data_IF_411873805562
#
_entry.id   IF_411873805562
#
_cell.length_a   1.000
_cell.length_b   1.000
_cell.length_c   1.000
_cell.angle_alpha   90.00
_cell.angle_beta   90.00
_cell.angle_gamma   90.00
#
_symmetry.space_group_name_H-M   'P 1'
#
loop_
_entity.id
_entity.type
_entity.pdbx_description
1 polymer ?
#
# COMPACT_ATOMS: atom_id res chain seq x y z
N UNK A 1 -12.16 -17.47 -0.77
CA UNK A 1 -11.22 -16.91 0.56
C UNK A 1 -9.38 -16.93 0.29
N UNK A 2 -8.73 -15.73 -0.02
CA UNK A 2 -7.52 -16.52 -0.34
C UNK A 2 -6.33 -16.21 0.80
N UNK A 3 -6.29 -16.05 1.58
CA UNK A 3 -5.87 -16.22 2.84
C UNK A 3 -5.77 -17.73 3.81
N UNK A 4 -5.08 -18.45 3.13
CA UNK A 4 -5.43 -19.69 3.95
C UNK A 4 -4.83 -19.89 5.00
N UNK A 5 -4.90 -20.32 6.36
CA UNK A 5 -4.21 -20.64 8.03
C UNK A 5 -2.86 -21.49 7.10
N UNK A 6 -1.80 -21.11 8.04
CA UNK A 6 -0.46 -21.76 7.73
C UNK A 6 -0.13 -22.31 9.29
N UNK A 7 -0.45 -23.67 9.19
CA UNK A 7 -0.11 -24.87 10.18
C UNK A 7 1.66 -24.86 10.59
N UNK A 8 2.30 -24.83 11.26
CA UNK A 8 3.05 -25.36 11.64
C UNK A 8 3.63 -26.60 11.42
N UNK A 9 4.67 -27.03 11.36
CA UNK A 9 5.01 -28.62 11.91
C UNK A 9 4.38 -29.61 12.64
N UNK A 10 4.21 -28.86 13.61
CA UNK A 10 3.85 -29.01 15.20
C UNK A 10 2.17 -29.11 15.14
N UNK A 11 1.43 -28.42 14.44
CA UNK A 11 0.06 -28.30 14.44
C UNK A 11 0.02 -26.67 15.36
N UNK A 12 0.60 -26.05 15.54
CA UNK A 12 0.57 -24.91 15.97
C UNK A 12 -0.02 -23.68 14.69
N UNK A 13 -1.16 -23.15 14.95
CA UNK A 13 -1.11 -21.98 14.38
C UNK A 13 -0.08 -20.89 14.41
N UNK A 14 0.59 -21.02 13.14
CA UNK A 14 2.05 -19.62 12.96
C UNK A 14 1.19 -18.82 12.01
N UNK A 15 -0.30 -18.71 11.59
CA UNK A 15 -0.73 -17.33 10.96
C UNK A 15 -2.32 -18.22 11.11
N UNK A 16 -2.93 -17.22 12.30
CA UNK A 16 -4.32 -16.83 12.27
C UNK A 16 -4.75 -16.06 11.79
N UNK A 17 -6.13 -16.42 10.64
CA UNK A 17 -6.98 -15.62 10.19
C UNK A 17 -7.64 -14.61 10.49
N UNK A 18 -7.60 -14.42 12.24
CA UNK A 18 -7.43 -13.41 13.05
C UNK A 18 -6.50 -12.69 13.81
N UNK A 19 -5.77 -12.46 12.45
CA UNK A 19 -4.64 -11.40 12.59
C UNK A 19 -5.44 -9.40 12.58
N UNK A 20 -5.85 -8.89 13.10
CA UNK A 20 -6.52 -7.80 12.83
C UNK A 20 -5.57 -6.29 12.60
N UNK A 21 -4.39 -6.76 12.98
CA UNK A 21 -3.31 -5.76 12.23
C UNK A 21 -3.20 -5.58 11.13
N UNK A 22 -3.58 -6.57 10.52
CA UNK A 22 -2.91 -6.73 8.71
C UNK A 22 -4.41 -6.58 8.35
N UNK A 23 -4.90 -6.83 8.22
CA UNK A 23 -6.71 -6.39 7.74
C UNK A 23 -7.13 -4.65 8.30
N UNK A 24 -6.38 -4.80 9.66
CA UNK A 24 -6.61 -2.78 9.74
C UNK A 24 -5.62 -2.15 8.56
N UNK A 25 -4.13 -2.51 8.70
CA UNK A 25 -3.51 -1.79 7.53
C UNK A 25 -4.31 -2.01 6.57
N UNK A 26 -4.18 -2.55 5.74
CA UNK A 26 -5.11 -2.79 4.48
C UNK A 26 -6.31 -1.84 4.32
N UNK A 27 -7.43 -1.89 5.06
CA UNK A 27 -8.83 -1.09 5.31
C UNK A 27 -7.87 0.36 5.52
N UNK A 28 -7.06 0.58 6.30
CA UNK A 28 -6.72 1.80 6.03
C UNK A 28 -5.79 2.66 5.22
N UNK A 29 -5.20 1.76 3.93
CA UNK A 29 -4.56 2.37 2.87
C UNK A 29 -5.67 2.18 2.27
N UNK A 30 -6.68 1.77 1.85
CA UNK A 30 -7.62 1.95 1.17
C UNK A 30 -8.91 3.08 1.41
N UNK A 31 -9.33 3.33 2.64
CA UNK A 31 -9.54 4.27 2.90
C UNK A 31 -8.81 5.49 2.74
N UNK A 32 -7.81 5.82 2.96
CA UNK A 32 -6.76 6.95 3.00
C UNK A 32 -6.57 7.47 1.51
N UNK A 33 -7.02 6.14 0.47
CA UNK A 33 -6.76 6.17 -1.25
C UNK A 33 -8.06 6.97 -1.77
N UNK A 34 -9.44 6.51 -0.66
CA UNK A 34 -10.49 7.04 -1.33
C UNK A 34 -10.55 8.51 -0.48
N UNK A 35 -10.14 8.49 0.35
CA UNK A 35 -10.23 10.57 0.71
C UNK A 35 -9.26 10.85 -0.16
N UNK A 36 -8.38 10.44 -0.22
CA UNK A 36 -7.31 11.06 -1.09
C UNK A 36 -8.10 11.60 -2.54
N UNK A 37 -8.56 11.00 -2.95
CA UNK A 37 -9.34 10.68 -4.25
C UNK A 37 -10.70 11.64 -4.13
N UNK A 38 -11.22 11.77 -2.73
CA UNK A 38 -12.30 13.29 -2.66
C UNK A 38 -11.81 13.86 -1.93
N UNK A 39 -10.90 14.14 -1.90
CA UNK A 39 -10.24 15.38 -1.63
C UNK A 39 -9.91 16.41 -2.47
N UNK A 40 -9.81 16.29 -3.88
CA UNK A 40 -9.71 17.01 -5.19
C UNK A 40 -9.70 18.54 -5.46
N UNK A 41 -10.61 18.79 -4.10
CA UNK A 41 -10.17 20.18 -3.83
C UNK A 41 -9.07 21.48 -3.51
N UNK A 42 -8.25 20.04 -2.78
CA UNK A 42 -7.23 20.70 -2.08
C UNK A 42 -6.17 19.98 -2.33
N UNK A 43 -5.56 20.46 -3.46
CA UNK A 43 -4.42 19.49 -3.85
C UNK A 43 -3.05 19.53 -2.99
N UNK A 44 -2.99 20.42 -2.38
CA UNK A 44 -1.76 20.50 -1.38
C UNK A 44 -2.17 19.15 -0.70
N UNK A 45 -3.68 18.79 -0.11
CA UNK A 45 -3.84 18.08 0.73
C UNK A 45 -3.26 16.68 0.31
N UNK A 46 -3.85 16.51 -1.26
CA UNK A 46 -3.61 15.58 -1.77
C UNK A 46 -2.29 14.83 -1.84
N UNK A 47 -1.27 15.79 -2.40
CA UNK A 47 0.07 15.48 -2.12
C UNK A 47 0.42 14.94 -0.76
N UNK A 48 0.02 15.65 0.32
CA UNK A 48 0.38 14.97 1.87
C UNK A 48 0.15 13.67 1.96
N UNK A 49 -1.36 13.54 1.19
CA UNK A 49 -2.13 11.90 1.81
C UNK A 49 -1.54 10.91 0.62
N UNK A 50 -0.99 11.50 -0.35
CA UNK A 50 -0.74 10.59 -1.18
C UNK A 50 0.85 10.38 -0.77
N UNK A 51 1.81 10.80 -0.27
CA UNK A 51 3.23 11.02 0.21
C UNK A 51 3.50 10.22 1.71
N UNK A 52 2.19 9.82 2.59
CA UNK A 52 1.89 9.28 3.70
C UNK A 52 1.24 7.80 3.12
N UNK A 53 0.52 7.87 1.82
CA UNK A 53 0.60 6.52 1.66
C UNK A 53 1.20 5.73 0.41
N UNK A 54 2.45 6.73 0.39
CA UNK A 54 3.79 6.03 -0.45
C UNK A 54 4.42 5.38 0.83
N UNK A 55 5.37 6.32 1.58
CA UNK A 55 5.82 5.81 3.12
C UNK A 55 5.10 4.85 3.18
N UNK A 56 3.43 4.79 4.09
CA UNK A 56 2.98 3.09 4.47
C UNK A 56 3.37 2.15 3.28
N UNK A 57 2.84 2.03 2.54
CA UNK A 57 2.94 0.76 1.19
C UNK A 57 4.86 0.50 1.47
N UNK A 58 5.26 2.01 1.34
CA UNK A 58 7.20 1.34 1.77
C UNK A 58 7.45 0.63 2.78
N UNK A 59 6.52 0.76 3.88
CA UNK A 59 6.89 -0.09 5.61
C UNK A 59 6.44 -1.51 4.90
N UNK A 60 5.16 -1.92 4.48
CA UNK A 60 4.26 -3.02 4.05
C UNK A 60 5.51 -3.18 3.72
N UNK A 61 5.92 -3.12 2.39
CA UNK A 61 7.04 -3.89 1.54
C UNK A 61 8.53 -4.14 2.48
N UNK A 62 8.63 -3.60 3.49
CA UNK A 62 9.98 -3.69 4.37
C UNK A 62 9.23 -5.32 5.17
N UNK A 63 8.04 -4.81 5.58
CA UNK A 63 7.78 -6.17 6.59
C UNK A 63 7.56 -7.17 5.78
N UNK A 64 7.29 -7.00 4.62
CA UNK A 64 7.02 -7.95 3.62
C UNK A 64 8.40 -9.09 3.14
N UNK A 65 9.54 -8.28 2.90
CA UNK A 65 10.33 -8.73 3.00
C UNK A 65 11.49 -8.99 3.93
N UNK A 66 11.23 -8.58 4.84
CA UNK A 66 12.02 -9.19 6.15
C UNK A 66 10.90 -10.36 6.57
N UNK A 67 9.85 -10.73 6.53
CA UNK A 67 8.73 -12.17 6.86
C UNK A 67 9.60 -12.91 5.61
N UNK A 68 9.86 -12.75 4.45
CA UNK A 68 10.45 -13.23 3.48
C UNK A 68 11.79 -13.67 3.59
N UNK A 69 12.42 -13.52 4.06
CA UNK A 69 14.09 -13.52 4.69
C UNK A 69 13.92 -13.76 6.21
N UNK A 70 12.90 -13.97 7.18
CA UNK A 70 13.09 -14.75 8.38
C UNK A 70 11.94 -16.09 8.24
N UNK A 71 11.63 -16.75 6.74
CA UNK A 71 11.16 -17.80 7.03
C UNK A 71 12.00 -18.35 6.53
N UNK A 72 12.75 -19.81 7.18
CA UNK A 72 13.41 -20.78 6.82
C UNK A 72 12.46 -21.90 6.23
N UNK A 73 12.91 -21.96 4.95
CA UNK A 73 12.87 -23.27 4.17
C UNK A 73 11.77 -24.10 4.05
N UNK A 74 10.28 -23.44 3.76
CA UNK A 74 9.31 -23.97 3.18
C UNK A 74 9.07 -23.57 1.60
N UNK A 75 8.74 -24.72 1.00
CA UNK A 75 8.87 -24.82 -0.04
C UNK A 75 7.43 -24.45 -0.71
N UNK A 76 6.92 -23.40 -0.10
CA UNK A 76 5.94 -22.72 -1.14
C UNK A 76 6.11 -21.76 -1.60
N UNK A 77 7.10 -21.09 -1.90
CA UNK A 77 7.54 -19.91 -2.60
C UNK A 77 6.58 -19.82 -3.65
N UNK A 78 5.97 -20.16 -4.56
CA UNK A 78 4.23 -20.09 -5.48
C UNK A 78 3.88 -19.49 -5.00
N UNK A 79 3.06 -19.53 -4.22
CA UNK A 79 2.25 -18.38 -3.40
C UNK A 79 2.31 -17.22 -2.70
N UNK A 80 3.56 -17.10 -2.14
CA UNK A 80 3.97 -16.13 -1.17
C UNK A 80 4.57 -15.38 -1.97
N UNK A 81 5.02 -15.26 -3.23
CA UNK A 81 5.42 -13.99 -3.66
C UNK A 81 4.40 -12.99 -4.01
N UNK A 82 3.31 -13.76 -4.70
CA UNK A 82 1.98 -12.36 -4.78
C UNK A 82 2.30 -11.39 -3.91
N UNK A 83 2.44 -11.63 -2.49
CA UNK A 83 1.97 -10.57 -1.51
C UNK A 83 2.96 -9.43 -1.67
N UNK A 84 4.25 -9.81 -2.06
CA UNK A 84 5.41 -8.83 -2.15
C UNK A 84 4.61 -7.79 -3.43
N UNK A 85 4.17 -8.45 -4.42
CA UNK A 85 4.01 -7.69 -5.48
C UNK A 85 3.29 -6.40 -5.62
N UNK A 86 2.09 -6.93 -4.27
CA UNK A 86 0.68 -5.89 -4.01
C UNK A 86 1.02 -4.48 -4.00
N UNK A 87 2.25 -4.69 -2.90
CA UNK A 87 2.58 -2.87 -2.11
C UNK A 87 3.35 -2.22 -3.21
N UNK A 88 4.34 -3.09 -4.17
CA UNK A 88 5.17 -2.34 -5.66
C UNK A 88 4.41 -1.73 -6.09
N UNK A 89 2.88 -2.49 -6.78
CA UNK A 89 2.05 -2.01 -7.56
C UNK A 89 1.15 -0.97 -7.42
N UNK A 90 1.12 -0.87 -6.43
CA UNK A 90 0.14 0.05 -5.04
C UNK A 90 1.54 1.22 -5.19
N UNK A 91 2.77 1.07 -4.66
CA UNK A 91 3.58 2.39 -4.85
C UNK A 91 3.56 3.23 -6.51
N UNK A 92 3.54 2.08 -7.58
CA UNK A 92 3.86 2.52 -8.76
C UNK A 92 2.37 3.39 -8.94
N UNK A 93 1.24 3.04 -8.74
CA UNK A 93 -0.13 3.81 -9.18
C UNK A 93 -0.24 5.06 -8.02
N UNK A 94 0.83 5.15 -6.98
CA UNK A 94 0.39 6.40 -5.97
C UNK A 94 1.61 6.92 -6.83
N UNK A 95 2.51 6.85 -7.39
CA UNK A 95 3.33 7.70 -7.90
C UNK A 95 3.16 8.50 -9.28
N UNK A 96 1.97 7.51 -9.76
CA UNK A 96 1.40 8.20 -10.73
C UNK A 96 0.20 9.24 -10.90
N UNK A 97 -0.38 8.90 -9.74
CA UNK A 97 -1.27 9.57 -9.13
C UNK A 97 -0.53 11.19 -8.48
N UNK A 98 0.56 10.96 -7.99
CA UNK A 98 1.50 12.18 -7.51
C UNK A 98 1.88 12.92 -9.17
N UNK A 99 2.45 12.64 -9.65
CA UNK A 99 2.65 13.25 -11.11
C UNK A 99 1.33 14.00 -11.63
N UNK A 100 -0.08 13.14 -11.47
CA UNK A 100 -1.35 13.85 -12.31
C UNK A 100 -1.18 14.76 -11.28
N UNK A 101 -1.64 14.98 -9.96
CA UNK A 101 -1.98 15.44 -9.21
C UNK A 101 -1.05 17.19 -9.08
N UNK A 102 0.22 17.14 -9.15
CA UNK A 102 1.32 17.74 -9.85
C UNK A 102 0.90 18.92 -10.97
N UNK A 103 0.48 18.08 -11.92
CA UNK A 103 0.14 18.77 -13.22
C UNK A 103 -1.16 19.73 -13.13
N UNK A 104 -2.39 19.15 -12.55
CA UNK A 104 -3.38 19.94 -12.47
C UNK A 104 -2.95 21.02 -11.30
N UNK A 105 -2.07 21.16 -10.56
CA UNK A 105 -1.56 22.23 -9.69
C UNK A 105 -0.86 23.34 -10.31
N UNK A 106 0.02 22.88 -11.38
CA UNK A 106 0.77 23.33 -12.49
C UNK A 106 0.19 24.21 -13.35
N UNK A 107 -1.51 23.51 -14.10
CA UNK A 107 -2.11 24.55 -14.89
C UNK A 107 -2.97 25.67 -14.15
N UNK A 108 -3.31 25.23 -12.80
CA UNK A 108 -4.70 26.40 -12.54
C UNK A 108 -3.71 27.57 -11.97
N UNK A 109 -1.76 27.05 -11.29
CA UNK A 109 -1.41 28.18 -10.99
C UNK A 109 -0.70 29.48 -12.63
N UNK A 110 -0.90 28.16 -13.67
CA UNK A 110 -0.42 28.99 -14.92
C UNK A 110 -2.01 29.93 -15.22
N UNK A 111 -3.06 29.29 -14.85
CA UNK A 111 -4.07 29.89 -15.77
C UNK A 111 -4.24 31.52 -14.75
N UNK A 112 -4.08 31.25 -12.90
CA UNK A 112 -4.39 32.62 -12.23
C UNK A 112 -3.04 33.14 -12.83
N UNK A 113 -2.42 32.92 -13.44
CA UNK A 113 -0.96 34.06 -14.12
C UNK A 113 -1.25 34.69 -15.09
N UNK A 114 -1.98 34.47 -16.11
CA UNK A 114 -2.25 34.86 -17.61
C UNK A 114 -3.78 36.13 -17.08
N UNK A 115 -4.21 36.40 -15.84
CA UNK A 115 -5.11 37.44 -15.56
C UNK A 115 -4.71 38.57 -14.71
#
# INVERSE_FOLDING_TARGET
MWFPNVLGKDGSIIMDRNEPLIFGLIFVSIALAIISILSFKKRQLQFVLNRLNIISNFVLLGVFVYRLLTLSGETIVSEKGIGVLFPIISIVFLVLANKAIKRDEDLVKSVDRLR
#
